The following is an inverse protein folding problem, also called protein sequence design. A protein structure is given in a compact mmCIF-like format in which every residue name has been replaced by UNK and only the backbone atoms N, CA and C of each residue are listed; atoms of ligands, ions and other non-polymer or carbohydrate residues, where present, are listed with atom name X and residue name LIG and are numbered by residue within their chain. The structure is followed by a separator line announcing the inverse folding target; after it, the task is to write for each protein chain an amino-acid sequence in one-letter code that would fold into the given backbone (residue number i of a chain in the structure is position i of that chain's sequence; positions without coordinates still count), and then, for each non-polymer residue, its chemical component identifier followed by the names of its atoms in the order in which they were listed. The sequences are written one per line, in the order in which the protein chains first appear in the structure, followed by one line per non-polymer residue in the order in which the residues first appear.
data_IF_937958180044
#
_entry.id   IF_937958180044
#
_cell.length_a   1.000
_cell.length_b   1.000
_cell.length_c   1.000
_cell.angle_alpha   90.00
_cell.angle_beta   90.00
_cell.angle_gamma   90.00
#
_symmetry.space_group_name_H-M   'P 1'
#
loop_
_entity.id
_entity.type
_entity.pdbx_description
1 polymer ?
#
# COMPACT_ATOMS: atom_id res chain seq x y z
N UNK A 1 -3.48 -22.77 13.71
CA UNK A 1 -3.83 -22.00 13.06
C UNK A 1 -2.12 -20.69 13.63
N UNK A 2 -2.07 -20.08 12.84
CA UNK A 2 -0.85 -18.80 13.54
C UNK A 2 -1.89 -17.51 13.08
N UNK A 3 -1.79 -17.03 14.14
CA UNK A 3 -2.95 -15.64 14.32
C UNK A 3 -1.54 -14.69 13.89
N UNK A 4 -2.14 -13.37 13.03
CA UNK A 4 -1.24 -12.33 12.53
C UNK A 4 -1.84 -11.69 13.73
N UNK A 5 -0.81 -10.91 14.15
CA UNK A 5 -1.22 -10.01 15.53
C UNK A 5 -1.22 -8.53 14.55
N UNK A 6 -1.78 -7.91 13.72
CA UNK A 6 -1.53 -6.76 13.63
C UNK A 6 -1.35 -5.62 14.64
N UNK A 7 -0.20 -5.58 15.46
CA UNK A 7 0.01 -4.56 16.26
C UNK A 7 0.25 -2.98 15.73
N UNK A 8 0.18 -2.54 14.57
CA UNK A 8 0.46 -1.32 13.86
C UNK A 8 0.17 -0.89 12.83
N UNK A 9 -1.43 -0.27 12.97
CA UNK A 9 -2.04 0.12 11.88
C UNK A 9 -2.40 1.47 11.72
N UNK A 10 -1.90 2.19 10.78
CA UNK A 10 -1.97 3.67 10.43
C UNK A 10 -2.93 3.70 9.67
N UNK A 11 -3.90 4.86 10.03
CA UNK A 11 -4.48 5.43 9.08
C UNK A 11 -4.15 6.89 8.83
N UNK A 12 -4.31 7.23 7.44
CA UNK A 12 -3.86 8.81 7.27
C UNK A 12 -5.65 9.40 6.27
N UNK A 13 -5.93 10.21 6.83
CA UNK A 13 -7.00 10.90 5.96
C UNK A 13 -6.66 12.29 5.43
N UNK A 14 -6.86 12.52 4.17
CA UNK A 14 -6.73 13.89 3.15
C UNK A 14 -7.39 14.70 3.41
N UNK A 15 -7.39 16.30 3.03
CA UNK A 15 -8.24 17.24 3.26
C UNK A 15 -9.28 16.78 2.47
N UNK A 16 -9.33 16.15 1.43
CA UNK A 16 -10.46 16.01 0.55
C UNK A 16 -11.24 14.63 1.01
N UNK A 17 -10.83 14.25 2.36
CA UNK A 17 -11.94 12.96 2.22
C UNK A 17 -11.12 11.37 1.68
N UNK A 18 -9.69 11.68 1.78
CA UNK A 18 -8.88 10.40 1.01
C UNK A 18 -8.70 9.96 2.07
N UNK A 19 -8.28 8.03 1.70
CA UNK A 19 -7.95 7.60 3.06
C UNK A 19 -7.17 6.33 2.79
N UNK A 20 -6.21 6.06 3.47
CA UNK A 20 -5.23 5.62 3.22
C UNK A 20 -5.05 4.74 4.34
N UNK A 21 -5.18 3.50 4.76
CA UNK A 21 -5.23 2.42 5.79
C UNK A 21 -3.58 1.72 5.68
N UNK A 22 -2.79 1.65 6.43
CA UNK A 22 -1.39 0.26 6.40
C UNK A 22 -1.23 0.02 7.24
N UNK A 23 -0.39 -1.92 7.42
CA UNK A 23 -0.21 -1.92 8.71
C UNK A 23 0.97 -3.00 8.70
N UNK A 24 1.77 -2.54 9.66
CA UNK A 24 2.93 -3.55 9.25
C UNK A 24 2.96 -4.48 9.23
N UNK A 25 4.01 -5.18 8.42
CA UNK A 25 3.88 -6.94 8.39
C UNK A 25 5.01 -7.16 8.18
N UNK A 26 5.47 -8.57 8.26
CA UNK A 26 6.70 -9.24 8.01
C UNK A 26 7.54 -9.04 6.93
N UNK A 27 8.66 -7.85 7.40
CA UNK A 27 9.59 -7.09 6.08
C UNK A 27 8.80 -6.10 5.51
N UNK A 28 7.53 -5.29 5.54
CA UNK A 28 7.61 -4.38 5.20
C UNK A 28 6.04 -3.75 5.59
N UNK A 29 5.57 -3.03 4.68
CA UNK A 29 4.27 -2.04 5.26
C UNK A 29 3.15 -2.48 3.88
N UNK A 30 2.24 -2.95 4.35
CA UNK A 30 0.95 -3.43 3.63
C UNK A 30 0.12 -2.54 3.85
N UNK A 31 -0.59 -2.28 2.06
CA UNK A 31 -2.10 -1.21 2.01
C UNK A 31 -3.13 -1.83 2.02
N UNK A 32 -3.66 -1.80 2.81
CA UNK A 32 -5.06 -1.90 3.52
C UNK A 32 -5.94 -1.81 2.38
N UNK A 33 -6.10 -0.59 2.60
CA UNK A 33 -6.47 0.40 1.78
C UNK A 33 -6.86 1.53 1.06
N UNK A 34 -7.03 2.18 -0.07
CA UNK A 34 -6.67 3.44 -0.65
C UNK A 34 -8.06 3.93 -1.08
N UNK A 35 -8.43 5.40 -0.19
CA UNK A 35 -9.47 5.65 -1.03
C UNK A 35 -9.45 7.11 -1.45
N UNK A 36 -9.53 6.82 -2.63
CA UNK A 36 -9.18 8.54 -3.22
C UNK A 36 -10.49 8.90 -4.00
N UNK A 37 -11.71 10.20 -3.22
CA UNK A 37 -12.68 10.60 -3.86
C UNK A 37 -12.33 11.66 -5.39
N UNK A 38 -11.76 11.49 -5.36
CA UNK A 38 -10.98 12.76 -6.99
C UNK A 38 -10.14 11.59 -8.02
N UNK A 39 -10.26 11.64 -9.13
CA UNK A 39 -9.09 10.84 -9.95
C UNK A 39 -7.94 11.76 -10.00
N UNK A 40 -7.28 10.76 -9.40
CA UNK A 40 -5.94 11.00 -9.46
C UNK A 40 -5.19 11.22 -8.06
N UNK A 41 -5.69 10.89 -6.75
CA UNK A 41 -5.98 11.31 -5.66
C UNK A 41 -4.68 10.22 -5.06
N UNK A 42 -5.12 8.93 -5.55
CA UNK A 42 -4.14 7.55 -5.27
C UNK A 42 -2.94 7.49 -5.60
N UNK A 43 -2.73 8.97 -6.71
CA UNK A 43 -0.99 9.00 -6.72
C UNK A 43 -0.45 9.88 -5.84
N UNK A 44 -0.94 10.58 -5.52
CA UNK A 44 -0.52 11.47 -4.43
C UNK A 44 0.14 10.48 -2.96
N UNK A 45 -0.77 9.19 -2.68
CA UNK A 45 -0.53 8.55 -1.95
C UNK A 45 1.55 7.77 -2.20
N UNK A 46 1.70 7.39 -3.49
CA UNK A 46 2.50 6.71 -4.12
C UNK A 46 4.09 6.88 -3.50
N UNK A 47 4.29 8.45 -3.65
CA UNK A 47 5.81 9.07 -2.89
C UNK A 47 5.80 8.66 -2.10
N UNK A 48 4.86 9.54 -0.76
CA UNK A 48 4.75 9.65 0.23
C UNK A 48 4.74 8.01 1.29
N UNK A 49 4.25 7.67 0.30
CA UNK A 49 3.87 5.99 1.19
C UNK A 49 5.43 5.43 1.00
N UNK A 50 5.90 5.23 0.06
CA UNK A 50 7.52 4.75 -0.48
C UNK A 50 8.33 5.70 0.89
N UNK A 51 8.27 7.33 0.71
CA UNK A 51 8.89 7.59 2.26
C UNK A 51 8.90 7.52 3.42
N UNK A 52 7.51 7.23 4.04
CA UNK A 52 7.24 6.86 4.94
C UNK A 52 7.50 5.32 5.18
N UNK A 53 7.42 4.35 4.12
CA UNK A 53 8.05 2.77 4.91
C UNK A 53 9.56 2.95 4.64
N UNK A 54 10.41 3.65 4.16
CA UNK A 54 11.78 3.97 4.09
C UNK A 54 12.31 5.00 5.22
N UNK A 55 11.60 5.34 5.39
CA UNK A 55 11.95 6.50 7.28
C UNK A 55 11.77 5.66 8.57
N UNK A 56 10.09 4.59 8.20
CA UNK A 56 10.18 3.86 9.21
C UNK A 56 11.25 1.98 9.18
N UNK A 57 11.95 2.02 8.11
CA UNK A 57 13.15 1.34 7.97
C UNK A 57 12.30 0.13 7.30
N UNK A 58 11.39 0.15 6.61
CA UNK A 58 11.17 -1.20 5.66
C UNK A 58 11.46 -1.10 4.15
N UNK A 59 11.91 -2.20 3.98
CA UNK A 59 12.29 -2.85 2.77
C UNK A 59 11.59 -2.85 1.35
N UNK A 60 10.12 -3.01 2.04
CA UNK A 60 9.00 -3.47 1.06
C UNK A 60 7.90 -2.89 1.42
N UNK A 61 6.84 -2.70 0.37
CA UNK A 61 4.83 -2.39 0.21
C UNK A 61 4.52 -3.22 -0.46
N UNK A 62 3.53 -4.05 0.22
CA UNK A 62 2.68 -5.03 -0.32
C UNK A 62 1.31 -4.21 -0.29
N UNK A 63 0.80 -5.07 -1.33
CA UNK A 63 -0.80 -4.56 -1.77
C UNK A 63 -1.73 -5.86 -2.08
N UNK A 64 -2.65 -6.03 -2.26
CA UNK A 64 -3.88 -7.00 -2.86
C UNK A 64 -4.92 -6.08 -3.38
N UNK A 65 -4.93 -5.78 -4.97
CA UNK A 65 -5.82 -5.35 -5.20
C UNK A 65 -7.25 -5.64 -5.65
N UNK A 66 -7.87 -4.44 -5.57
CA UNK A 66 -9.30 -5.00 -5.49
C UNK A 66 -10.07 -5.55 -6.26
N UNK A 67 -9.27 -5.24 -7.74
CA UNK A 67 -9.53 -4.86 -9.25
C UNK A 67 -8.52 -5.18 -10.07
N UNK A 68 -8.59 -6.00 -11.54
CA UNK A 68 -7.70 -6.19 -12.77
C UNK A 68 -6.89 -4.70 -12.94
N UNK A 69 -8.04 -3.54 -12.82
CA UNK A 69 -7.60 -2.12 -13.24
C UNK A 69 -6.74 -1.36 -12.19
N UNK A 70 -6.91 -1.79 -10.63
CA UNK A 70 -6.30 -1.00 -10.09
C UNK A 70 -4.58 -1.45 -10.09
N UNK A 71 -4.58 -3.37 -9.95
CA UNK A 71 -3.57 -4.14 -10.69
C UNK A 71 -2.28 -3.40 -11.25
N UNK A 72 -3.39 -3.33 -12.66
CA UNK A 72 -2.58 -2.64 -13.63
C UNK A 72 -1.80 -1.28 -13.49
N UNK A 73 -2.63 -0.56 -12.28
CA UNK A 73 -2.28 0.79 -12.09
C UNK A 73 -1.00 0.26 -11.38
N UNK A 74 -0.74 -0.01 -10.25
CA UNK A 74 -0.08 -0.36 -9.55
C UNK A 74 1.40 -0.85 -9.78
N UNK A 75 0.99 -2.29 -10.83
CA UNK A 75 2.43 -3.15 -11.66
C UNK A 75 2.67 -1.62 -12.66
N UNK A 76 1.91 -1.26 -13.74
CA UNK A 76 2.28 -0.01 -14.52
C UNK A 76 3.13 1.35 -13.94
N UNK A 77 2.17 1.77 -13.02
CA UNK A 77 2.96 3.46 -12.45
C UNK A 77 3.51 3.05 -11.20
N UNK A 78 3.07 2.26 -10.61
CA UNK A 78 3.96 2.25 -8.92
C UNK A 78 4.97 1.45 -9.18
N UNK A 79 5.80 0.64 -10.06
CA UNK A 79 6.54 -0.54 -10.03
C UNK A 79 6.05 -2.24 -8.99
N UNK A 80 4.84 -2.35 -8.58
CA UNK A 80 4.92 -3.59 -8.32
C UNK A 80 5.21 -4.63 -8.99
N UNK A 81 5.58 -5.63 -8.48
CA UNK A 81 5.34 -6.73 -9.18
C UNK A 81 4.52 -7.89 -8.10
N UNK A 82 4.06 -9.23 -9.15
CA UNK A 82 3.45 -9.83 -8.59
C UNK A 82 4.30 -10.65 -7.38
N UNK A 83 3.65 -11.12 -6.29
CA UNK A 83 4.28 -12.25 -5.17
C UNK A 83 4.17 -13.56 -5.16
N UNK A 84 3.65 -14.17 -5.96
CA UNK A 84 2.87 -15.45 -6.36
C UNK A 84 2.19 -16.10 -5.66
N UNK A 85 1.41 -15.12 -4.94
CA UNK A 85 0.08 -15.51 -3.82
C UNK A 85 -1.02 -14.63 -4.39
N UNK A 86 -1.05 -14.08 -5.49
CA UNK A 86 -2.34 -13.05 -5.30
C UNK A 86 -2.02 -11.51 -5.23
N UNK A 87 -0.98 -11.64 -4.87
CA UNK A 87 -0.70 -10.09 -4.55
C UNK A 87 0.23 -9.43 -5.20
N UNK A 88 0.40 -7.96 -4.56
CA UNK A 88 1.74 -7.19 -5.18
C UNK A 88 2.75 -6.77 -4.35
N UNK A 89 3.65 -6.80 -4.25
CA UNK A 89 4.92 -6.20 -3.76
C UNK A 89 5.62 -4.61 -4.69
N UNK A 90 6.47 -4.03 -3.99
CA UNK A 90 7.69 -3.01 -4.43
C UNK A 90 8.64 -3.17 -3.32
N UNK A 91 9.70 -3.08 -4.02
CA UNK A 91 11.12 -2.98 -3.26
C UNK A 91 11.24 -1.31 -3.07
N UNK A 92 11.73 -1.07 -2.07
CA UNK A 92 12.05 0.64 -2.16
C UNK A 92 13.41 1.05 -1.80
#
# INVERSE_FOLDING_TARGET
MSGLQLMDTLCFEGEAGEVCVLSACRGGLFINHIYAPRAGGIFRYRNWLFSLARELGYERVYCRPLDARLARIYQGRWGFVDDGHGGLFKEL
#
